data_IF_508695214091
#
_entry.id   IF_508695214091
#
_cell.length_a   1.000
_cell.length_b   1.000
_cell.length_c   1.000
_cell.angle_alpha   90.00
_cell.angle_beta   90.00
_cell.angle_gamma   90.00
#
_symmetry.space_group_name_H-M   'P 1'
#
loop_
_entity.id
_entity.type
_entity.pdbx_description
1 polymer ?
#
# COMPACT_ATOMS: atom_id res chain seq x y z
N UNK A 1 7.57 10.92 14.53
CA UNK A 1 7.86 9.71 15.77
C UNK A 1 6.37 9.20 16.18
N UNK A 2 6.92 8.30 16.82
CA UNK A 2 5.62 6.91 16.99
C UNK A 2 4.95 7.93 18.71
N UNK A 3 3.96 7.96 18.82
CA UNK A 3 3.06 8.88 19.84
C UNK A 3 2.78 7.95 20.72
N UNK A 4 3.29 8.30 22.14
CA UNK A 4 2.95 7.77 23.20
C UNK A 4 4.04 6.70 23.37
N UNK A 5 5.11 6.49 22.90
CA UNK A 5 6.35 5.81 23.15
C UNK A 5 5.51 4.05 22.16
N UNK A 6 4.52 4.08 21.21
CA UNK A 6 3.37 3.15 20.69
C UNK A 6 2.72 2.36 21.62
N UNK A 7 2.49 3.00 23.24
CA UNK A 7 2.05 2.17 24.17
C UNK A 7 0.69 2.92 23.78
N UNK A 8 -0.30 1.57 23.32
CA UNK A 8 -1.92 2.00 23.57
C UNK A 8 -2.26 2.76 24.81
N UNK A 9 -2.20 2.20 25.85
CA UNK A 9 -2.15 2.52 27.25
C UNK A 9 -2.25 4.28 27.28
N UNK A 10 -1.02 4.54 27.03
CA UNK A 10 -0.72 5.95 27.32
C UNK A 10 -1.30 6.82 26.21
N UNK A 11 -1.77 6.30 25.21
CA UNK A 11 -2.42 7.55 24.01
C UNK A 11 -3.85 6.54 24.59
N UNK A 12 -4.45 5.74 25.06
CA UNK A 12 -5.76 6.08 25.34
C UNK A 12 -5.53 7.11 26.64
N UNK A 13 -4.86 6.80 27.78
CA UNK A 13 -5.20 7.67 28.94
C UNK A 13 -4.89 9.23 28.43
N UNK A 14 -4.29 9.71 27.44
CA UNK A 14 -4.19 11.45 26.95
C UNK A 14 -5.16 11.49 26.27
N UNK A 15 -5.61 10.65 25.13
CA UNK A 15 -7.01 10.72 24.73
C UNK A 15 -8.43 10.89 25.42
N UNK A 16 -8.63 10.34 26.91
CA UNK A 16 -9.55 10.58 27.87
C UNK A 16 -8.78 11.65 28.57
N UNK A 17 -7.91 12.69 28.73
CA UNK A 17 -7.40 13.34 29.24
C UNK A 17 -8.12 14.88 28.32
N UNK A 18 -7.57 14.70 26.94
CA UNK A 18 -7.73 15.85 26.30
C UNK A 18 -9.49 15.88 24.97
N UNK A 19 -9.73 14.47 25.17
CA UNK A 19 -10.99 14.20 24.58
C UNK A 19 -10.80 14.83 22.84
N UNK A 20 -11.61 15.25 22.63
CA UNK A 20 -11.44 15.67 20.70
C UNK A 20 -10.84 16.28 20.08
N UNK A 21 -9.84 17.33 21.53
CA UNK A 21 -8.44 18.02 21.16
C UNK A 21 -7.43 16.98 20.92
N UNK A 22 -7.04 16.48 21.51
CA UNK A 22 -6.19 15.57 21.64
C UNK A 22 -6.39 14.31 20.59
N UNK A 23 -7.33 14.41 20.08
CA UNK A 23 -6.94 13.41 18.69
C UNK A 23 -6.83 14.31 17.62
N UNK A 24 -7.49 15.67 17.70
CA UNK A 24 -6.86 16.90 16.61
C UNK A 24 -5.49 17.09 16.55
N UNK A 25 -4.82 16.70 17.74
CA UNK A 25 -3.55 16.95 17.87
C UNK A 25 -2.49 16.07 17.53
N UNK A 26 -2.82 14.73 17.61
CA UNK A 26 -1.97 13.66 16.97
C UNK A 26 -2.43 13.64 15.46
N UNK A 27 -3.46 13.64 15.76
CA UNK A 27 -3.97 13.45 13.81
C UNK A 27 -3.26 14.50 12.84
N UNK A 28 -2.82 13.50 11.80
CA UNK A 28 -1.52 14.16 10.86
C UNK A 28 -2.49 15.27 9.46
N UNK A 29 -2.55 16.26 10.07
CA UNK A 29 -2.42 17.07 8.61
C UNK A 29 -2.30 17.27 7.59
N UNK A 30 -3.56 17.02 6.15
CA UNK A 30 -2.25 16.46 5.01
C UNK A 30 -1.79 18.08 4.34
N UNK A 31 -0.32 18.03 4.06
CA UNK A 31 0.19 18.72 3.95
C UNK A 31 0.37 19.01 2.00
N UNK A 32 0.86 20.09 1.70
CA UNK A 32 0.92 20.28 0.62
C UNK A 32 2.15 19.46 -0.39
N UNK A 33 3.07 19.17 0.22
CA UNK A 33 4.47 18.76 0.57
C UNK A 33 4.15 17.24 0.44
N UNK A 34 3.38 16.83 1.37
CA UNK A 34 3.39 15.56 0.99
C UNK A 34 2.27 14.96 0.12
N UNK A 35 1.33 15.72 -0.44
CA UNK A 35 0.24 15.57 -1.84
C UNK A 35 1.22 15.40 -3.02
N UNK A 36 2.22 16.23 -2.78
CA UNK A 36 3.56 16.63 -3.87
C UNK A 36 3.61 14.99 -4.02
N UNK A 37 4.66 14.42 -2.89
CA UNK A 37 5.46 13.46 -2.67
C UNK A 37 4.76 12.53 -3.60
N UNK A 38 3.64 11.76 -2.34
CA UNK A 38 2.41 10.61 -3.02
C UNK A 38 2.08 11.08 -4.76
N UNK A 39 1.90 12.13 -5.29
CA UNK A 39 1.80 12.17 -6.54
C UNK A 39 2.81 12.04 -8.10
N UNK A 40 4.13 12.72 -7.05
CA UNK A 40 5.11 12.28 -7.94
C UNK A 40 5.94 11.00 -8.08
N UNK A 41 5.46 10.13 -6.85
CA UNK A 41 6.09 8.69 -6.37
C UNK A 41 5.03 8.24 -7.90
N UNK A 42 3.63 8.62 -6.96
CA UNK A 42 2.48 7.41 -8.24
C UNK A 42 2.87 7.65 -9.79
N UNK A 43 3.13 8.88 -9.96
CA UNK A 43 3.45 8.99 -11.57
C UNK A 43 4.48 8.24 -11.91
N UNK A 44 5.57 8.56 -11.13
CA UNK A 44 7.10 7.74 -11.09
C UNK A 44 6.70 6.06 -11.20
N UNK A 45 5.66 5.56 -10.67
CA UNK A 45 5.45 4.01 -10.29
C UNK A 45 4.70 3.72 -12.08
N UNK A 46 3.96 4.52 -12.58
CA UNK A 46 2.82 4.64 -13.35
C UNK A 46 3.49 4.61 -14.45
N UNK A 47 4.89 5.62 -14.48
CA UNK A 47 5.64 5.28 -15.42
C UNK A 47 6.28 3.93 -15.72
N UNK A 48 7.17 3.53 -14.91
CA UNK A 48 7.30 2.38 -14.84
C UNK A 48 6.60 0.96 -14.81
N UNK A 49 5.28 1.02 -14.85
CA UNK A 49 4.63 0.03 -14.97
C UNK A 49 4.15 0.07 -16.70
N UNK A 50 4.10 0.95 -17.79
CA UNK A 50 4.36 1.35 -18.79
C UNK A 50 5.53 1.70 -19.63
N UNK A 51 6.69 1.45 -18.79
CA UNK A 51 7.46 1.92 -19.77
C UNK A 51 8.73 0.98 -19.65
N UNK A 52 8.51 -0.17 -18.36
CA UNK A 52 9.67 -1.65 -18.16
C UNK A 52 8.99 -2.70 -18.95
N UNK A 53 10.28 -3.24 -19.76
CA UNK A 53 9.30 -4.44 -20.74
C UNK A 53 9.59 -5.66 -19.67
N UNK A 54 8.22 -5.64 -19.42
CA UNK A 54 7.76 -7.15 -18.95
C UNK A 54 7.61 -8.21 -19.90
N UNK A 55 7.68 -9.52 -19.16
CA UNK A 55 6.65 -10.82 -20.10
C UNK A 55 5.53 -10.23 -19.89
N UNK A 56 4.20 -10.21 -20.84
CA UNK A 56 2.97 -10.06 -20.63
C UNK A 56 2.92 -11.72 -19.98
N UNK A 57 2.25 -11.78 -18.69
CA UNK A 57 1.72 -12.60 -17.68
C UNK A 57 0.03 -12.56 -18.26
N UNK A 58 -0.73 -13.46 -18.62
CA UNK A 58 -1.79 -13.57 -18.63
C UNK A 58 -2.37 -14.17 -17.28
N UNK A 59 -3.31 -13.19 -16.33
CA UNK A 59 -4.13 -14.15 -15.18
C UNK A 59 -4.88 -14.60 -16.17
N UNK A 60 -5.92 -15.46 -15.01
CA UNK A 60 -6.74 -16.22 -15.31
C UNK A 60 -8.11 -15.54 -16.00
N UNK A 61 -8.64 -16.15 -16.88
CA UNK A 61 -9.00 -15.52 -18.29
C UNK A 61 -10.55 -15.35 -17.33
N UNK A 62 -10.92 -13.98 -17.36
CA UNK A 62 -11.94 -13.77 -16.89
C UNK A 62 -13.52 -14.39 -17.37
N UNK A 63 -14.78 -14.92 -16.66
CA UNK A 63 -15.65 -15.38 -17.40
C UNK A 63 -16.09 -15.01 -18.88
N UNK A 64 -16.05 -14.04 -19.10
CA UNK A 64 -16.22 -13.43 -20.43
C UNK A 64 -15.78 -12.60 -21.24
N UNK A 65 -14.11 -12.50 -20.72
CA UNK A 65 -13.27 -12.52 -22.00
C UNK A 65 -13.30 -11.49 -22.82
N UNK A 66 -13.26 -10.20 -22.23
CA UNK A 66 -13.11 -8.94 -22.67
C UNK A 66 -13.29 -7.85 -21.60
N UNK A 67 -12.37 -6.92 -21.30
CA UNK A 67 -11.12 -6.06 -22.42
C UNK A 67 -11.39 -4.59 -23.00
N UNK A 68 -12.67 -3.77 -22.53
CA UNK A 68 -12.79 -2.45 -22.90
C UNK A 68 -11.81 -1.62 -22.08
N UNK A 69 -13.03 -0.30 -21.41
CA UNK A 69 -11.57 1.26 -21.77
C UNK A 69 -12.94 1.72 -20.48
N UNK A 70 -12.63 2.72 -19.77
CA UNK A 70 -12.89 3.73 -19.09
C UNK A 70 -14.64 3.75 -18.22
N UNK A 71 -15.15 4.05 -17.36
CA UNK A 71 -16.00 4.64 -16.60
C UNK A 71 -17.26 3.40 -15.94
N UNK A 72 -16.96 2.43 -14.82
CA UNK A 72 -17.77 1.31 -14.37
C UNK A 72 -18.76 1.22 -13.70
N UNK A 73 -19.34 3.03 -14.06
CA UNK A 73 -20.95 3.42 -13.84
C UNK A 73 -22.02 3.76 -14.73
N UNK A 74 -21.01 4.25 -16.10
CA UNK A 74 -21.51 4.76 -17.14
C UNK A 74 -21.07 4.17 -18.38
N UNK A 75 -19.99 3.69 -18.83
CA UNK A 75 -19.41 3.08 -19.37
C UNK A 75 -18.66 1.94 -19.03
N UNK A 76 -18.62 0.55 -18.93
CA UNK A 76 -17.92 -0.11 -17.60
C UNK A 76 -16.95 -0.93 -18.84
N UNK A 77 -15.92 -1.28 -18.37
CA UNK A 77 -14.29 -1.69 -18.99
C UNK A 77 -14.54 -3.07 -19.41
N UNK A 78 -15.42 -3.61 -18.59
CA UNK A 78 -15.67 -5.17 -19.18
C UNK A 78 -17.07 -5.49 -19.25
N UNK A 79 -17.29 -6.21 -19.46
CA UNK A 79 -19.05 -7.08 -19.32
C UNK A 79 -19.24 -7.90 -17.95
N UNK A 80 -18.02 -7.86 -17.75
CA UNK A 80 -17.77 -8.31 -15.88
C UNK A 80 -17.77 -7.29 -14.88
N UNK A 81 -19.36 -6.31 -15.07
CA UNK A 81 -19.28 -5.23 -14.12
C UNK A 81 -20.69 -5.36 -13.63
N UNK A 82 -21.07 -5.24 -12.64
CA UNK A 82 -22.41 -5.25 -11.79
C UNK A 82 -22.65 -4.60 -11.03
N UNK A 83 -23.47 -3.40 -10.51
CA UNK A 83 -23.87 -2.53 -9.29
C UNK A 83 -25.17 -3.78 -8.43
N UNK A 84 -24.93 -3.61 -7.27
CA UNK A 84 -25.70 -4.21 -6.12
C UNK A 84 -26.79 -3.45 -6.13
N UNK A 85 -27.15 -1.82 -6.89
CA UNK A 85 -28.04 -1.58 -6.88
C UNK A 85 -28.09 -0.38 -5.34
N UNK A 86 -26.83 -0.36 -4.61
CA UNK A 86 -26.66 0.03 -3.64
C UNK A 86 -24.87 1.35 -3.67
N UNK A 87 -25.32 2.26 -4.09
CA UNK A 87 -23.86 3.29 -4.06
C UNK A 87 -22.83 2.77 -3.07
N UNK A 88 -23.48 2.55 -1.57
CA UNK A 88 -22.52 2.44 -0.45
C UNK A 88 -21.61 1.08 -1.04
N UNK A 89 -22.25 -0.16 -1.12
CA UNK A 89 -22.08 -1.23 -1.56
C UNK A 89 -20.88 -1.08 -2.62
N UNK A 90 -21.39 -0.88 -4.23
CA UNK A 90 -20.72 -0.55 -5.23
C UNK A 90 -19.48 0.23 -4.84
N UNK A 91 -19.31 1.01 -4.45
CA UNK A 91 -18.24 1.96 -3.89
C UNK A 91 -17.31 1.34 -2.72
N UNK A 92 -18.10 0.46 -2.14
CA UNK A 92 -16.65 -0.62 -1.30
C UNK A 92 -16.39 -1.90 -1.53
N UNK A 93 -17.15 -2.18 -2.52
CA UNK A 93 -16.65 -3.73 -3.35
C UNK A 93 -16.09 -3.57 -4.84
N UNK A 94 -16.93 -2.54 -5.13
CA UNK A 94 -16.28 -2.23 -6.42
C UNK A 94 -17.56 -2.81 -7.76
N UNK A 95 -17.37 -1.89 -9.10
CA UNK A 95 -18.37 -2.94 -9.28
C UNK A 95 -17.71 -3.82 -10.85
N UNK A 96 -16.18 -3.13 -10.92
CA UNK A 96 -15.73 -4.18 -12.40
C UNK A 96 -14.21 -4.81 -11.56
N UNK A 97 -14.31 -6.19 -12.41
CA UNK A 97 -13.22 -6.63 -11.72
C UNK A 97 -11.62 -6.78 -11.92
N UNK A 98 -11.63 -5.88 -13.63
CA UNK A 98 -10.31 -5.34 -14.04
C UNK A 98 -10.75 -4.00 -14.39
N UNK A 99 -10.70 -3.34 -13.78
CA UNK A 99 -11.13 -1.69 -14.58
C UNK A 99 -9.30 -0.95 -15.45
N UNK A 100 -9.14 -0.92 -16.01
CA UNK A 100 -8.38 -0.34 -16.97
C UNK A 100 -8.88 1.02 -18.32
N UNK A 101 -7.34 1.45 -17.34
CA UNK A 101 -6.87 3.11 -18.37
C UNK A 101 -6.33 2.42 -19.48
N UNK A 102 -6.81 2.68 -20.33
CA UNK A 102 -6.58 2.24 -22.05
C UNK A 102 -6.16 0.64 -22.31
N UNK A 103 -5.28 0.26 -23.15
CA UNK A 103 -5.11 -0.97 -23.30
C UNK A 103 -3.70 -1.48 -22.50
N UNK A 104 -3.71 -0.68 -21.69
CA UNK A 104 -2.02 -1.21 -21.37
C UNK A 104 -1.87 -1.22 -19.91
N UNK A 105 -2.81 -0.05 -18.84
CA UNK A 105 -2.74 0.57 -18.10
C UNK A 105 -3.87 -0.57 -16.95
N UNK A 106 -3.48 -1.42 -16.32
CA UNK A 106 -4.54 -2.28 -15.03
C UNK A 106 -4.37 -1.67 -13.75
N UNK A 107 -5.53 -0.92 -13.09
CA UNK A 107 -5.52 -0.01 -12.04
C UNK A 107 -5.04 -1.17 -10.91
N UNK A 108 -5.69 -2.56 -10.82
CA UNK A 108 -5.30 -3.20 -9.37
C UNK A 108 -4.04 -3.82 -9.41
N UNK A 109 -3.03 -4.01 -11.05
CA UNK A 109 -1.90 -4.16 -10.70
C UNK A 109 -0.86 -2.93 -10.29
N UNK A 110 -1.39 -1.81 -10.35
CA UNK A 110 -0.80 -0.15 -10.28
C UNK A 110 -1.01 -0.77 -8.82
N UNK A 111 -2.45 -0.62 -8.37
CA UNK A 111 -2.51 0.06 -7.01
C UNK A 111 -1.86 -1.05 -6.07
N UNK A 112 -1.97 -2.83 -6.23
CA UNK A 112 -1.45 -3.68 -5.07
C UNK A 112 -0.31 -3.81 -5.48
N UNK A 113 0.58 -3.82 -6.74
CA UNK A 113 1.73 -4.53 -6.82
C UNK A 113 3.02 -3.39 -7.43
N UNK A 114 2.38 -2.62 -7.81
CA UNK A 114 3.41 -1.50 -7.71
C UNK A 114 3.18 -0.46 -7.11
N UNK A 115 2.38 0.20 -6.49
CA UNK A 115 2.58 1.54 -5.72
C UNK A 115 2.18 0.63 -4.38
N UNK A 116 1.45 0.13 -4.15
CA UNK A 116 1.62 -0.50 -2.81
C UNK A 116 2.67 -0.84 -2.21
N UNK A 117 3.05 -2.40 -3.01
CA UNK A 117 4.03 -3.33 -2.41
C UNK A 117 5.89 -2.55 -2.55
N UNK A 118 5.48 -1.42 -3.77
CA UNK A 118 7.24 -0.86 -3.43
C UNK A 118 7.08 0.18 -2.34
N UNK A 119 5.94 0.58 -1.94
CA UNK A 119 5.43 1.96 -1.05
C UNK A 119 6.19 1.14 0.53
N UNK A 120 5.76 0.16 0.62
CA UNK A 120 6.77 -0.72 1.83
C UNK A 120 8.06 -0.78 1.63
N UNK A 121 8.62 -1.30 0.96
CA UNK A 121 9.89 -1.11 0.63
C UNK A 121 10.64 0.06 0.61
N UNK A 122 10.11 1.46 0.01
CA UNK A 122 10.65 1.97 0.24
C UNK A 122 10.77 2.99 2.11
N UNK A 123 8.87 2.58 2.23
CA UNK A 123 9.31 3.03 4.02
C UNK A 123 10.09 2.40 4.57
N UNK A 124 10.08 1.05 4.49
CA UNK A 124 11.54 0.19 5.02
C UNK A 124 12.77 1.01 5.41
N UNK A 125 13.19 1.14 3.95
CA UNK A 125 14.38 1.63 3.99
C UNK A 125 14.47 3.29 4.55
N UNK A 126 13.37 3.78 4.34
CA UNK A 126 13.31 5.57 4.99
C UNK A 126 13.35 5.63 6.28
N UNK A 127 12.76 4.51 7.41
CA UNK A 127 13.01 4.18 8.48
C UNK A 127 14.02 3.91 9.06
N UNK A 128 15.07 2.93 8.29
CA UNK A 128 16.55 2.73 8.93
C UNK A 128 17.61 3.82 8.28
N UNK A 129 17.40 4.47 7.45
CA UNK A 129 17.92 6.12 6.92
C UNK A 129 17.76 7.23 7.74
N UNK A 130 16.13 7.05 8.15
CA UNK A 130 15.98 8.08 9.73
C UNK A 130 16.30 7.42 10.85
N UNK A 131 16.69 6.43 10.93
CA UNK A 131 17.06 5.68 12.41
C UNK A 131 19.10 6.64 12.35
N UNK A 132 19.48 6.19 11.72
CA UNK A 132 21.11 6.46 11.10
C UNK A 132 21.35 8.43 11.10
N UNK A 133 20.40 8.88 10.45
CA UNK A 133 20.17 10.47 10.68
C UNK A 133 19.86 10.76 12.26
N UNK A 134 19.08 10.21 13.14
CA UNK A 134 18.82 10.83 14.24
C UNK A 134 20.12 10.02 15.01
N UNK A 135 20.55 9.08 15.14
CA UNK A 135 21.35 8.54 15.97
C UNK A 135 23.67 8.00 15.36
N UNK A 136 23.57 8.48 14.53
CA UNK A 136 24.62 8.39 13.88
C UNK A 136 25.33 6.73 13.18
N UNK A 137 24.26 5.72 13.85
CA UNK A 137 24.55 4.46 13.95
C UNK A 137 22.66 3.93 13.29
N UNK A 138 22.83 2.86 12.63
CA UNK A 138 21.45 1.58 12.44
C UNK A 138 22.09 0.69 13.68
N UNK A 139 20.51 0.53 14.36
CA UNK A 139 20.78 -0.84 15.24
C UNK A 139 20.48 -2.12 14.31
N UNK A 140 21.07 -3.15 15.09
CA UNK A 140 20.75 -4.79 14.81
C UNK A 140 19.38 -5.45 14.73
N UNK A 141 18.60 -4.79 15.08
CA UNK A 141 17.00 -5.20 14.85
C UNK A 141 16.47 -4.34 13.94
N UNK A 142 16.83 -2.87 14.13
CA UNK A 142 16.58 -2.50 12.44
C UNK A 142 17.05 -3.09 11.27
N UNK A 143 18.14 -3.29 11.18
CA UNK A 143 18.84 -4.01 9.89
C UNK A 143 18.08 -5.54 9.50
N UNK A 144 17.96 -6.22 10.96
CA UNK A 144 17.29 -6.91 10.91
C UNK A 144 15.72 -7.28 10.08
N UNK A 145 15.18 -6.33 10.79
CA UNK A 145 13.65 -5.50 10.14
C UNK A 145 13.40 -5.45 8.74
N UNK A 146 14.81 -4.10 8.49
CA UNK A 146 14.38 -3.78 7.05
C UNK A 146 15.02 -4.75 5.83
N UNK A 147 15.95 -5.56 6.52
CA UNK A 147 16.50 -7.07 5.61
C UNK A 147 15.29 -7.87 5.17
N UNK A 148 14.54 -8.14 6.48
CA UNK A 148 13.44 -9.67 6.49
C UNK A 148 12.31 -8.59 5.47
N UNK A 149 11.85 -7.37 5.69
CA UNK A 149 10.61 -6.90 4.82
C UNK A 149 11.51 -6.66 3.27
N UNK A 150 12.36 -6.38 3.05
CA UNK A 150 13.13 -5.88 1.53
C UNK A 150 12.89 -7.56 0.98
N UNK A 151 13.42 -8.81 1.64
CA UNK A 151 13.51 -9.98 0.88
C UNK A 151 12.20 -10.65 1.32
N UNK A 152 11.59 -10.40 1.91
CA UNK A 152 9.96 -10.38 1.54
C UNK A 152 9.30 -9.83 -0.08
N UNK A 153 9.30 -8.55 0.09
CA UNK A 153 8.86 -7.78 -0.77
C UNK A 153 9.69 -8.05 -2.39
N UNK A 154 11.40 -8.37 -2.30
CA UNK A 154 11.81 -9.17 -3.08
C UNK A 154 11.51 -10.39 -3.74
N UNK A 155 10.90 -11.62 -2.85
CA UNK A 155 10.71 -12.63 -2.93
C UNK A 155 8.56 -12.93 -3.70
N UNK A 156 8.12 -11.74 -3.43
CA UNK A 156 7.08 -11.29 -4.09
C UNK A 156 7.08 -10.95 -5.89
N UNK A 157 8.04 -9.71 -5.45
CA UNK A 157 8.21 -9.62 -7.30
C UNK A 157 8.71 -11.20 -7.94
N UNK A 158 10.01 -11.32 -7.35
CA UNK A 158 10.25 -12.99 -8.05
C UNK A 158 9.04 -14.10 -8.75
N UNK A 159 8.36 -13.83 -7.26
CA UNK A 159 7.11 -14.74 -7.82
C UNK A 159 5.76 -14.35 -8.47
N UNK A 160 6.13 -12.96 -8.56
CA UNK A 160 4.91 -12.30 -9.13
C UNK A 160 4.02 -12.56 -10.24
N UNK A 161 4.37 -13.78 -11.07
CA UNK A 161 3.90 -14.47 -11.77
C UNK A 161 3.06 -15.35 -10.77
N UNK A 162 2.76 -15.81 -10.41
CA UNK A 162 2.27 -16.37 -8.99
C UNK A 162 0.46 -15.68 -8.35
N UNK A 163 1.28 -14.31 -8.35
CA UNK A 163 0.10 -13.70 -7.55
C UNK A 163 -0.76 -13.43 -8.22
N UNK A 164 -0.82 -13.46 -9.73
CA UNK A 164 -2.25 -12.94 -10.88
C UNK A 164 -3.40 -14.41 -10.72
N UNK A 165 -2.98 -15.26 -9.65
CA UNK A 165 -4.01 -16.49 -9.74
C UNK A 165 -4.46 -16.11 -8.02
N UNK A 166 -4.38 -14.91 -6.92
CA UNK A 166 -4.59 -14.97 -5.57
C UNK A 166 -6.26 -13.92 -5.85
N UNK A 167 -6.80 -14.51 -4.66
CA UNK A 167 -8.20 -13.80 -4.68
C UNK A 167 -8.18 -12.53 -5.22
N UNK A 168 -7.47 -11.29 -4.74
CA UNK A 168 -7.66 -10.05 -4.76
C UNK A 168 -7.21 -10.01 -6.09
N UNK A 169 -7.09 -10.56 -6.78
CA UNK A 169 -6.74 -10.04 -8.56
C UNK A 169 -7.35 -11.06 -9.35
N UNK A 170 -7.84 -12.18 -9.02
CA UNK A 170 -8.43 -13.05 -10.00
C UNK A 170 -10.42 -13.11 -9.50
N UNK A 171 -10.43 -12.92 -8.76
CA UNK A 171 -12.11 -13.18 -7.92
C UNK A 171 -12.73 -11.16 -7.18
N UNK A 172 -11.80 -10.95 -6.43
CA UNK A 172 -12.32 -9.69 -5.97
C UNK A 172 -12.48 -8.00 -6.96
N UNK A 173 -13.57 -7.38 -6.77
CA UNK A 173 -13.63 -6.30 -7.65
C UNK A 173 -12.71 -5.33 -7.06
N UNK A 174 -11.84 -4.39 -8.30
CA UNK A 174 -11.34 -2.79 -7.92
C UNK A 174 -12.32 -2.29 -6.69
N UNK A 175 -12.55 -2.53 -5.75
CA UNK A 175 -13.62 -1.05 -5.19
C UNK A 175 -12.20 -0.38 -3.80
N UNK A 176 -12.83 0.15 -3.37
CA UNK A 176 -12.45 1.02 -2.13
C UNK A 176 -11.28 0.18 -1.31
N UNK A 177 -12.41 -1.16 -0.98
CA UNK A 177 -11.91 -2.21 -0.15
C UNK A 177 -10.38 -2.29 -0.35
N UNK A 178 -10.12 -3.03 -1.74
CA UNK A 178 -8.62 -3.86 -2.28
C UNK A 178 -7.85 -2.28 -2.49
N UNK A 179 -8.21 -1.24 -2.90
CA UNK A 179 -7.68 0.04 -3.37
C UNK A 179 -6.68 0.71 -2.04
N UNK A 180 -7.90 0.53 -0.63
CA UNK A 180 -7.43 1.07 0.75
C UNK A 180 -6.21 0.29 1.41
N UNK A 181 -6.69 -1.00 1.41
CA UNK A 181 -5.79 -2.16 1.93
C UNK A 181 -4.24 -2.02 1.31
N UNK A 182 -4.13 -1.78 -0.10
CA UNK A 182 -2.84 -1.83 -0.74
C UNK A 182 -2.52 -0.73 -0.66
N UNK A 183 -2.66 0.51 -0.94
CA UNK A 183 -2.42 2.21 -0.65
C UNK A 183 -2.10 2.74 0.22
N UNK A 184 -2.84 1.88 1.70
CA UNK A 184 -3.22 2.50 2.72
C UNK A 184 -2.52 1.63 4.42
N UNK A 185 -3.37 0.73 4.16
CA UNK A 185 -3.04 -0.25 4.92
C UNK A 185 -1.57 -1.15 4.99
N UNK A 186 -1.61 -2.20 3.79
CA UNK A 186 -0.07 -2.36 3.70
C UNK A 186 0.96 -1.67 4.02
N UNK A 187 1.36 -0.55 3.08
CA UNK A 187 2.43 0.39 3.52
C UNK A 187 2.57 0.55 5.40
N UNK A 188 1.32 1.48 5.69
CA UNK A 188 1.64 2.13 7.21
C UNK A 188 1.35 0.78 7.95
N UNK A 189 0.92 -0.14 8.07
CA UNK A 189 0.71 -1.05 9.09
C UNK A 189 1.59 -2.06 8.99
N UNK A 190 2.27 -2.39 8.71
CA UNK A 190 3.42 -3.49 8.03
C UNK A 190 4.70 -3.13 8.05
N UNK A 191 4.97 -1.88 8.10
CA UNK A 191 6.08 -1.20 8.60
C UNK A 191 5.97 -0.02 10.15
N UNK A 192 4.96 -0.63 10.63
CA UNK A 192 5.18 -0.01 11.85
C UNK A 192 5.95 0.02 12.84
N UNK A 193 6.32 -1.71 13.07
CA UNK A 193 7.28 -2.39 13.49
C UNK A 193 8.87 -1.60 13.27
N UNK A 194 9.07 -0.86 11.79
CA UNK A 194 10.59 -0.03 11.52
C UNK A 194 10.23 1.27 12.09
N UNK A 195 8.93 1.38 11.86
CA UNK A 195 8.60 2.52 12.41
C UNK A 195 8.93 3.38 14.20
N UNK A 196 8.38 2.06 14.47
CA UNK A 196 8.87 1.89 16.36
C UNK A 196 9.99 1.99 16.41
N UNK A 197 11.26 1.17 15.68
CA UNK A 197 12.83 0.65 16.24
C UNK A 197 13.03 2.33 15.74
N UNK A 198 12.74 3.21 15.08
CA UNK A 198 13.54 4.55 14.23
C UNK A 198 14.10 4.85 15.96
N UNK A 199 12.81 4.63 17.28
CA UNK A 199 13.02 5.59 18.39
C UNK A 199 13.68 4.77 19.39
N UNK A 200 13.60 3.35 18.94
CA UNK A 200 13.90 2.42 20.30
C UNK A 200 15.15 1.53 19.34
N UNK A 201 16.44 1.98 19.45
CA UNK A 201 17.53 0.85 18.92
C UNK A 201 17.76 -0.39 19.30
N UNK A 202 17.46 -1.40 19.33
CA UNK A 202 17.32 -2.61 20.21
C UNK A 202 18.66 -3.61 19.46
N UNK A 203 19.55 -3.48 20.35
CA UNK A 203 20.97 -4.49 19.95
C UNK A 203 20.48 -5.56 20.15
N UNK A 204 21.01 -6.77 18.88
CA UNK A 204 20.16 -8.43 19.17
C UNK A 204 21.56 -9.14 19.27
N UNK A 205 23.13 -8.53 19.45
CA UNK A 205 24.49 -9.42 19.19
C UNK A 205 24.34 -10.40 20.84
N UNK A 206 25.09 -11.05 20.67
CA UNK A 206 25.58 -12.18 21.93
C UNK A 206 26.41 -11.05 22.93
N UNK A 207 25.61 -10.97 24.11
CA UNK A 207 26.18 -10.66 25.53
C UNK A 207 27.84 -10.40 26.10
#
# INVERSE_FOLDING_TARGET
MVHADGSVAQTWNYLKQHGLQGFIDIWPRPTAIAWKIIFVYGAFEAALQLLLPGKRVEGPISPTGNRPVYKGHVAPSSTDSGSSGNFIIDFYWGMELYPRIGKNFDIKVFTNCRFGMMSWAVLAVTYCIKQYELNGKVSDSMLVNTTLMLVYVTKFFWWEAGYWNTMDIAHDRAGFYICWGCLVWVPSVYTSPGMYLVNHPVNLGMQ
#
